data_IF_964593940447
#
_entry.id   IF_964593940447
#
_cell.length_a   1.000
_cell.length_b   1.000
_cell.length_c   1.000
_cell.angle_alpha   90.00
_cell.angle_beta   90.00
_cell.angle_gamma   90.00
#
_symmetry.space_group_name_H-M   'P 1'
#
loop_
_entity.id
_entity.type
_entity.pdbx_description
1 polymer ?
#
# COMPACT_ATOMS: atom_id res chain seq x y z
N UNK A 1 3.24 -5.29 -32.81
CA UNK A 1 2.77 -4.96 -31.43
C UNK A 1 3.50 -3.46 -30.70
N UNK A 2 2.99 -2.54 -31.09
CA UNK A 2 3.78 -1.48 -30.43
C UNK A 2 3.73 -1.18 -28.92
N UNK A 3 4.91 -1.05 -28.32
CA UNK A 3 4.89 -1.20 -26.60
C UNK A 3 4.66 0.11 -26.22
N UNK A 4 4.30 0.83 -25.55
CA UNK A 4 3.96 1.80 -24.54
C UNK A 4 4.76 1.81 -23.21
N UNK A 5 5.49 3.01 -22.73
CA UNK A 5 6.14 2.48 -21.68
C UNK A 5 5.65 3.88 -20.94
N UNK A 6 5.44 3.76 -19.57
CA UNK A 6 5.01 5.05 -18.97
C UNK A 6 6.13 4.89 -17.76
N UNK A 7 6.33 5.93 -16.80
CA UNK A 7 7.60 6.02 -15.55
C UNK A 7 6.16 6.60 -14.47
N UNK A 8 6.47 6.29 -13.42
CA UNK A 8 5.45 6.80 -12.42
C UNK A 8 6.44 6.93 -10.90
N UNK A 9 6.12 8.09 -10.03
CA UNK A 9 6.84 8.16 -9.26
C UNK A 9 5.86 8.17 -7.76
N UNK A 10 6.06 7.73 -6.85
CA UNK A 10 5.48 7.54 -5.72
C UNK A 10 6.51 7.70 -4.50
N UNK A 11 6.28 8.42 -3.91
CA UNK A 11 6.99 8.20 -2.79
C UNK A 11 8.29 8.66 -2.95
N UNK A 12 8.72 9.05 -3.67
CA UNK A 12 10.27 9.50 -4.34
C UNK A 12 10.74 8.28 -5.10
N UNK A 13 10.18 7.27 -5.10
CA UNK A 13 10.58 6.07 -5.77
C UNK A 13 9.76 5.75 -7.42
N UNK A 14 10.90 5.86 -8.40
CA UNK A 14 10.58 5.71 -9.62
C UNK A 14 10.14 4.48 -10.17
N UNK A 15 9.23 4.04 -10.69
CA UNK A 15 9.42 2.84 -11.68
C UNK A 15 8.55 2.76 -12.71
N UNK A 16 8.64 1.95 -13.52
CA UNK A 16 7.92 2.20 -15.09
C UNK A 16 7.13 0.89 -15.38
N UNK A 17 6.01 1.16 -16.27
CA UNK A 17 5.37 -0.49 -16.58
C UNK A 17 5.44 0.08 -18.06
N UNK A 18 5.42 -1.05 -18.99
CA UNK A 18 5.12 -1.02 -20.25
C UNK A 18 4.73 -2.80 -20.81
N UNK A 19 3.35 -1.87 -21.97
CA UNK A 19 2.61 -2.98 -22.23
C UNK A 19 2.38 -2.69 -23.80
N UNK A 20 1.56 -3.32 -24.44
CA UNK A 20 0.92 -3.03 -25.53
C UNK A 20 0.43 -1.13 -25.66
N UNK A 21 0.77 -0.83 -26.66
CA UNK A 21 -0.35 0.50 -26.77
C UNK A 21 -1.82 0.66 -27.06
N UNK A 22 -2.13 -0.79 -27.18
CA UNK A 22 -3.62 -0.70 -27.45
C UNK A 22 -4.25 -1.67 -26.35
N UNK A 23 -3.20 -1.70 -25.10
CA UNK A 23 -4.10 -2.37 -23.65
C UNK A 23 -5.05 -1.73 -23.54
N UNK A 24 -6.20 -1.83 -22.76
CA UNK A 24 -7.59 -1.31 -22.29
C UNK A 24 -7.19 -1.45 -20.71
N UNK A 25 -5.77 -1.58 -20.18
CA UNK A 25 -5.27 -1.17 -18.89
C UNK A 25 -4.62 -0.02 -18.58
N UNK A 26 -4.48 0.63 -19.73
CA UNK A 26 -3.89 1.81 -19.75
C UNK A 26 -5.19 2.88 -19.57
N UNK A 27 -6.06 2.57 -20.49
CA UNK A 27 -7.57 3.41 -19.96
C UNK A 27 -8.00 3.66 -18.74
N UNK A 28 -7.97 2.06 -18.31
CA UNK A 28 -7.82 2.12 -16.43
C UNK A 28 -7.45 2.15 -15.53
N UNK A 29 -5.97 3.05 -15.95
CA UNK A 29 -4.89 3.63 -14.78
C UNK A 29 -5.27 4.66 -15.43
N UNK A 30 -5.79 6.00 -16.22
CA UNK A 30 -5.91 6.85 -16.12
C UNK A 30 -6.66 7.69 -14.92
N UNK A 31 -7.35 7.63 -14.23
CA UNK A 31 -7.56 8.20 -13.18
C UNK A 31 -6.84 7.62 -11.78
N UNK A 32 -6.55 6.69 -11.45
CA UNK A 32 -5.36 6.20 -10.38
C UNK A 32 -3.78 6.57 -10.56
N UNK A 33 -2.97 6.23 -11.91
CA UNK A 33 -2.19 6.26 -12.13
C UNK A 33 -1.58 7.79 -12.64
N UNK A 34 -2.60 8.47 -13.60
CA UNK A 34 -1.96 9.56 -14.25
C UNK A 34 -1.58 10.57 -13.03
N UNK A 35 -2.04 11.01 -11.88
CA UNK A 35 -1.69 11.79 -11.13
C UNK A 35 -0.11 11.75 -10.55
N UNK A 36 0.44 10.51 -10.53
CA UNK A 36 2.19 9.73 -10.53
C UNK A 36 2.53 9.81 -11.40
N UNK A 37 2.35 10.19 -12.51
CA UNK A 37 2.89 10.23 -14.28
C UNK A 37 4.02 11.42 -13.84
N UNK A 38 5.06 10.83 -14.85
CA UNK A 38 5.98 11.50 -14.38
C UNK A 38 7.06 11.22 -16.08
N UNK A 39 7.60 12.09 -15.94
CA UNK A 39 8.12 12.02 -18.05
C UNK A 39 9.53 10.96 -18.39
N UNK A 40 9.48 9.99 -19.05
CA UNK A 40 9.86 8.70 -19.24
C UNK A 40 11.70 9.10 -19.51
N UNK A 41 11.92 10.07 -19.63
CA UNK A 41 13.67 10.66 -19.80
C UNK A 41 14.28 10.37 -18.36
N UNK A 42 13.49 10.95 -17.11
CA UNK A 42 14.12 10.95 -16.40
C UNK A 42 15.15 9.96 -15.65
N UNK A 43 16.58 10.63 -15.70
CA UNK A 43 17.70 9.51 -15.09
C UNK A 43 17.73 9.10 -14.03
N UNK A 44 16.98 9.10 -13.22
CA UNK A 44 16.80 8.59 -11.52
C UNK A 44 16.68 6.69 -12.17
N UNK A 45 17.18 6.28 -10.92
CA UNK A 45 17.40 5.20 -10.66
C UNK A 45 15.71 4.45 -10.43
N UNK A 46 15.33 3.61 -11.61
CA UNK A 46 14.28 2.59 -11.37
C UNK A 46 14.08 2.16 -10.22
N UNK A 47 13.20 1.67 -9.31
CA UNK A 47 13.43 0.68 -8.43
C UNK A 47 12.40 -0.42 -9.23
N UNK A 48 12.10 -0.71 -10.10
CA UNK A 48 11.74 -1.48 -10.95
C UNK A 48 11.27 -1.28 -12.57
N UNK A 49 11.23 -2.33 -13.20
CA UNK A 49 10.24 -2.03 -14.68
C UNK A 49 9.43 -3.02 -15.00
N UNK A 50 8.31 -3.21 -14.97
CA UNK A 50 7.12 -4.41 -15.42
C UNK A 50 7.15 -3.91 -16.55
N UNK A 51 6.64 -5.61 -17.35
CA UNK A 51 6.35 -5.84 -18.38
C UNK A 51 5.01 -6.74 -18.35
N UNK A 52 4.10 -6.03 -18.91
CA UNK A 52 2.78 -6.62 -19.15
C UNK A 52 2.24 -6.83 -20.05
N UNK A 53 1.76 -8.48 -20.57
CA UNK A 53 0.97 -9.02 -21.75
C UNK A 53 2.71 -10.22 -22.05
N UNK A 54 3.90 -10.04 -21.43
CA UNK A 54 4.90 -11.21 -21.93
C UNK A 54 4.55 -12.40 -21.39
N UNK A 55 4.88 -13.24 -21.50
CA UNK A 55 4.60 -14.39 -21.38
C UNK A 55 5.79 -14.71 -20.49
N UNK A 56 4.75 -15.25 -19.18
CA UNK A 56 6.09 -16.19 -18.11
C UNK A 56 6.32 -17.12 -18.09
N UNK A 57 7.48 -17.59 -18.94
CA UNK A 57 7.55 -19.10 -19.17
C UNK A 57 7.53 -20.19 -17.86
N UNK A 58 6.52 -21.66 -17.60
CA UNK A 58 6.88 -22.26 -17.06
C UNK A 58 8.24 -22.67 -16.23
N UNK A 59 7.92 -22.18 -15.13
CA UNK A 59 9.18 -22.63 -13.52
C UNK A 59 8.79 -23.81 -12.98
N UNK A 60 9.88 -24.16 -12.02
CA UNK A 60 9.81 -25.28 -11.54
C UNK A 60 10.22 -25.53 -10.24
N UNK A 61 10.16 -24.08 -9.71
CA UNK A 61 10.75 -23.38 -8.78
C UNK A 61 9.95 -23.64 -7.24
N UNK A 62 10.30 -23.71 -6.13
CA UNK A 62 9.41 -24.69 -5.16
C UNK A 62 8.57 -23.47 -4.66
N UNK A 63 7.59 -23.87 -3.78
CA UNK A 63 6.62 -22.84 -3.40
C UNK A 63 7.19 -22.42 -2.13
N UNK A 64 7.00 -21.12 -1.34
CA UNK A 64 7.71 -20.78 -0.62
C UNK A 64 6.91 -19.91 0.37
N UNK A 65 5.78 -19.36 -0.23
CA UNK A 65 4.60 -19.41 0.59
C UNK A 65 3.24 -19.50 -0.29
N UNK A 66 2.13 -19.29 0.72
CA UNK A 66 0.35 -19.30 -0.02
C UNK A 66 0.14 -18.68 1.24
N UNK A 67 -1.24 -17.97 0.69
CA UNK A 67 -1.96 -17.34 1.78
C UNK A 67 -3.54 -18.32 1.13
N UNK A 68 -3.39 -19.09 1.29
CA UNK A 68 -4.93 -19.91 0.76
C UNK A 68 -5.72 -20.55 1.69
N UNK A 69 -4.71 -20.98 2.99
CA UNK A 69 -5.70 -21.29 4.14
C UNK A 69 -5.87 -19.75 5.27
N UNK A 70 -5.64 -18.82 4.93
CA UNK A 70 -5.24 -17.48 5.72
C UNK A 70 -6.10 -16.40 5.09
N UNK A 71 -6.68 -16.21 3.84
CA UNK A 71 -6.94 -15.36 2.92
C UNK A 71 -8.57 -14.93 3.17
N UNK A 72 -8.69 -14.05 3.35
CA UNK A 72 -10.03 -13.46 3.79
C UNK A 72 -10.69 -13.82 1.83
N UNK A 73 -12.22 -13.64 2.61
CA UNK A 73 -13.63 -13.44 1.99
C UNK A 73 -13.17 -12.81 0.86
N UNK A 74 -13.39 -12.80 -0.55
CA UNK A 74 -12.99 -11.61 -1.35
C UNK A 74 -12.00 -11.33 -1.53
N UNK A 75 -11.07 -11.72 -0.73
CA UNK A 75 -9.68 -11.35 -1.63
C UNK A 75 -8.95 -12.19 -2.53
N UNK A 76 -7.39 -12.13 -3.47
CA UNK A 76 -7.04 -12.77 -4.23
C UNK A 76 -6.26 -13.82 -3.53
N UNK A 77 -6.05 -14.95 -3.71
CA UNK A 77 -5.16 -16.29 -3.50
C UNK A 77 -3.85 -16.35 -4.19
N UNK A 78 -2.78 -16.05 -3.29
CA UNK A 78 -1.39 -15.83 -3.84
C UNK A 78 -0.48 -17.45 -3.47
N UNK A 79 -0.14 -17.68 -4.33
CA UNK A 79 1.21 -18.72 -4.55
C UNK A 79 2.27 -17.97 -4.58
N UNK A 80 3.63 -18.48 -3.64
CA UNK A 80 4.84 -17.60 -3.91
C UNK A 80 5.91 -18.23 -3.97
N UNK A 81 6.58 -18.91 -5.47
CA UNK A 81 7.80 -19.55 -5.60
C UNK A 81 9.29 -19.03 -5.77
N UNK A 82 10.40 -19.67 -5.75
CA UNK A 82 12.08 -18.72 -5.52
C UNK A 82 12.52 -19.97 -6.17
N UNK A 83 13.18 -19.47 -6.78
CA UNK A 83 14.77 -20.25 -7.43
C UNK A 83 15.62 -19.27 -7.48
N UNK A 84 17.28 -19.40 -8.06
CA UNK A 84 17.86 -18.60 -7.97
C UNK A 84 17.90 -17.71 -8.44
N UNK A 85 16.98 -17.36 -9.56
CA UNK A 85 16.65 -16.16 -10.58
C UNK A 85 15.73 -15.25 -10.05
N UNK A 86 14.95 -15.84 -9.18
CA UNK A 86 13.80 -14.71 -8.39
C UNK A 86 12.66 -15.31 -8.34
N UNK A 87 12.03 -14.45 -7.89
CA UNK A 87 10.43 -14.92 -7.40
C UNK A 87 9.66 -15.41 -8.33
N UNK A 88 8.17 -16.35 -8.62
CA UNK A 88 7.37 -16.12 -9.42
C UNK A 88 6.08 -16.46 -8.30
N UNK A 89 4.87 -15.41 -8.85
CA UNK A 89 3.32 -15.37 -8.08
C UNK A 89 2.81 -15.75 -8.90
N UNK A 90 1.95 -16.63 -8.47
CA UNK A 90 0.42 -16.97 -9.50
C UNK A 90 -0.59 -16.55 -8.30
N UNK A 91 -1.26 -15.69 -9.07
CA UNK A 91 -2.58 -14.69 -8.65
C UNK A 91 -4.44 -15.27 -9.27
N UNK A 92 -4.56 -15.67 -8.28
CA UNK A 92 -6.11 -16.73 -8.69
C UNK A 92 -7.08 -15.95 -7.69
N UNK A 93 -8.12 -15.61 -8.46
CA UNK A 93 -9.53 -15.15 -7.79
C UNK A 93 -9.88 -15.46 -7.04
N UNK A 94 -10.54 -14.42 -5.62
CA UNK A 94 -11.20 -14.97 -4.86
C UNK A 94 -12.14 -16.04 -5.27
N UNK A 95 -12.02 -16.97 -4.58
CA UNK A 95 -12.90 -18.22 -4.40
C UNK A 95 -12.78 -19.87 -5.66
N UNK A 96 -11.29 -19.39 -6.24
CA UNK A 96 -11.04 -19.65 -7.75
C UNK A 96 -9.42 -20.67 -7.64
N UNK A 97 -9.17 -22.04 -8.13
CA UNK A 97 -7.86 -21.96 -7.81
C UNK A 97 -7.53 -22.14 -9.54
N UNK A 98 -8.28 -20.79 -10.27
CA UNK A 98 -7.45 -20.60 -11.27
C UNK A 98 -6.91 -19.62 -11.65
N UNK A 99 -5.13 -19.92 -12.22
CA UNK A 99 -4.56 -18.93 -12.07
C UNK A 99 -5.15 -17.99 -13.18
N UNK A 100 -5.24 -16.58 -12.69
CA UNK A 100 -5.59 -15.19 -13.60
C UNK A 100 -4.63 -14.35 -13.94
N UNK A 101 -3.07 -14.46 -12.88
CA UNK A 101 -2.02 -13.82 -13.21
C UNK A 101 -0.58 -14.41 -13.10
N UNK A 102 0.16 -14.68 -13.37
CA UNK A 102 1.83 -14.92 -13.38
C UNK A 102 2.77 -14.10 -13.72
N UNK A 103 3.34 -14.02 -12.05
CA UNK A 103 4.32 -12.63 -12.28
C UNK A 103 5.85 -13.45 -12.19
N UNK A 104 6.67 -13.08 -13.07
CA UNK A 104 8.09 -13.53 -12.18
C UNK A 104 8.97 -11.72 -11.59
N UNK A 105 9.71 -11.66 -11.01
CA UNK A 105 10.39 -10.96 -10.55
C UNK A 105 12.05 -11.27 -10.34
N UNK A 106 12.90 -10.52 -10.65
CA UNK A 106 14.48 -10.69 -10.77
C UNK A 106 14.61 -10.88 -9.39
N UNK A 107 15.68 -11.38 -9.17
CA UNK A 107 16.17 -11.55 -7.10
C UNK A 107 16.65 -10.01 -7.04
N UNK A 108 16.68 -9.34 -7.35
CA UNK A 108 16.89 -7.89 -7.08
C UNK A 108 15.80 -6.89 -7.36
N UNK A 109 14.76 -7.23 -7.49
CA UNK A 109 13.57 -6.76 -7.33
C UNK A 109 13.57 -5.66 -8.94
N UNK A 110 14.09 -5.78 -9.52
CA UNK A 110 14.35 -4.63 -10.33
C UNK A 110 13.07 -5.14 -12.07
N UNK A 111 13.51 -6.29 -12.13
CA UNK A 111 12.83 -6.56 -13.41
C UNK A 111 11.72 -7.73 -13.34
N UNK A 112 10.83 -7.24 -13.44
CA UNK A 112 9.42 -7.95 -13.70
C UNK A 112 8.27 -8.24 -14.82
N UNK A 113 7.63 -9.22 -15.12
CA UNK A 113 7.27 -9.84 -16.33
C UNK A 113 5.42 -10.28 -15.43
N UNK A 114 4.77 -10.02 -15.88
CA UNK A 114 3.64 -10.13 -15.93
C UNK A 114 2.46 -10.52 -17.36
N UNK A 115 2.13 -12.32 -17.25
CA UNK A 115 1.08 -12.20 -17.76
C UNK A 115 -0.06 -12.47 -17.11
N UNK A 116 -1.04 -12.68 -17.88
CA UNK A 116 -3.12 -11.81 -17.23
C UNK A 116 -3.75 -12.69 -18.19
N UNK A 117 -4.58 -13.31 -17.42
CA UNK A 117 -5.74 -14.14 -18.28
C UNK A 117 -6.81 -13.77 -17.29
N UNK A 118 -8.18 -14.47 -17.94
CA UNK A 118 -9.33 -13.93 -17.84
C UNK A 118 -10.34 -12.59 -18.42
N UNK A 119 -11.38 -12.32 -17.57
CA UNK A 119 -11.78 -11.27 -18.13
C UNK A 119 -11.20 -9.88 -18.15
N UNK A 120 -11.61 -8.40 -18.30
CA UNK A 120 -10.79 -7.20 -18.24
C UNK A 120 -11.17 -6.66 -17.00
N UNK A 121 -12.17 -7.16 -15.95
CA UNK A 121 -11.78 -7.01 -14.44
C UNK A 121 -11.37 -7.70 -13.64
N UNK A 122 -10.80 -8.95 -14.28
CA UNK A 122 -10.20 -9.81 -13.07
C UNK A 122 -9.02 -9.70 -13.53
N UNK A 123 -8.20 -9.33 -15.05
CA UNK A 123 -7.13 -8.79 -15.50
C UNK A 123 -6.50 -7.37 -14.93
N UNK A 124 -7.83 -6.65 -14.36
CA UNK A 124 -7.27 -4.89 -14.05
C UNK A 124 -7.01 -5.54 -12.31
N UNK A 125 -7.81 -6.34 -11.84
CA UNK A 125 -7.43 -6.92 -10.77
C UNK A 125 -5.80 -7.20 -10.02
N UNK A 126 -5.45 -7.77 -11.05
CA UNK A 126 -4.96 -8.74 -11.19
C UNK A 126 -3.46 -8.00 -11.39
N UNK A 127 -3.79 -7.10 -11.86
CA UNK A 127 -2.46 -6.05 -12.08
C UNK A 127 -2.40 -5.39 -11.50
N UNK A 128 -3.36 -4.77 -10.62
CA UNK A 128 -3.39 -3.86 -10.05
C UNK A 128 -2.33 -4.12 -7.84
N UNK A 129 -2.66 -5.31 -7.65
CA UNK A 129 -2.24 -6.62 -7.15
C UNK A 129 -0.38 -7.10 -7.80
N UNK A 130 -0.28 -6.97 -8.52
CA UNK A 130 1.11 -7.50 -9.15
C UNK A 130 1.96 -5.89 -9.11
N UNK A 131 1.53 -4.75 -9.44
CA UNK A 131 2.11 -3.92 -9.35
C UNK A 131 2.78 -3.12 -7.87
N UNK A 132 1.34 -3.62 -7.18
CA UNK A 132 1.32 -3.38 -5.88
C UNK A 132 2.70 -4.24 -5.42
N UNK A 133 2.69 -5.77 -5.44
CA UNK A 133 3.48 -6.16 -5.13
C UNK A 133 5.09 -5.74 -5.76
N UNK A 134 4.99 -6.09 -6.43
CA UNK A 134 6.48 -5.44 -7.59
C UNK A 134 6.75 -4.01 -6.80
N UNK A 135 5.84 -2.11 -6.09
CA UNK A 135 6.52 -1.86 -5.49
C UNK A 135 6.94 -2.35 -3.97
N UNK A 136 5.99 -3.28 -3.20
CA UNK A 136 6.08 -3.59 -1.79
C UNK A 136 7.48 -4.55 -1.77
N UNK A 137 8.10 -5.44 -2.94
CA UNK A 137 9.34 -6.29 -2.80
C UNK A 137 10.52 -4.94 -2.77
N UNK A 138 10.56 -4.00 -3.79
CA UNK A 138 11.62 -3.07 -4.44
C UNK A 138 12.02 -2.25 -3.18
N UNK A 139 10.84 -1.83 -2.41
CA UNK A 139 11.13 -0.91 -1.56
C UNK A 139 10.87 -1.40 -0.23
N UNK A 140 11.03 -2.34 0.43
CA UNK A 140 10.74 -3.23 1.36
C UNK A 140 12.34 -2.79 1.92
N UNK A 141 13.54 -2.38 1.88
CA UNK A 141 15.23 -2.18 2.26
C UNK A 141 15.44 -0.74 2.08
N UNK A 142 14.05 0.22 1.79
CA UNK A 142 14.29 1.20 1.43
C UNK A 142 13.49 2.61 2.20
N UNK A 143 13.81 1.94 3.64
CA UNK A 143 12.44 2.81 4.73
C UNK A 143 11.28 3.32 4.27
N UNK A 144 10.65 2.31 3.49
CA UNK A 144 9.30 2.50 3.24
C UNK A 144 8.33 1.48 2.77
N UNK A 145 7.10 1.66 3.85
CA UNK A 145 5.84 0.73 3.91
C UNK A 145 4.85 1.09 3.02
N UNK A 146 3.80 0.56 2.71
CA UNK A 146 2.41 0.32 2.74
C UNK A 146 2.00 0.51 3.68
N UNK A 147 0.75 1.45 3.80
CA UNK A 147 -0.06 0.77 4.96
C UNK A 147 -1.66 0.81 4.94
N UNK A 148 -2.27 -0.50 5.29
CA UNK A 148 -3.64 -0.79 5.24
C UNK A 148 -3.97 0.63 6.08
N UNK A 149 -4.52 1.79 5.23
CA UNK A 149 -5.22 3.01 6.26
C UNK A 149 -6.00 3.69 5.27
N UNK A 150 -6.71 4.42 5.98
CA UNK A 150 -7.27 5.75 5.48
C UNK A 150 -6.44 6.60 6.20
N UNK A 151 -6.09 7.24 5.32
CA UNK A 151 -5.17 9.01 5.47
C UNK A 151 -5.68 9.95 5.11
N UNK A 152 -5.81 11.16 6.22
CA UNK A 152 -6.29 12.39 6.11
C UNK A 152 -5.52 14.33 6.26
N UNK A 153 -4.74 14.59 5.47
CA UNK A 153 -4.37 16.02 5.71
C UNK A 153 -5.18 16.58 6.54
N UNK A 154 -4.48 17.51 7.53
CA UNK A 154 -4.94 18.44 8.56
C UNK A 154 -4.17 19.34 9.10
N UNK A 155 -4.05 20.69 9.17
CA UNK A 155 -2.89 21.52 9.56
C UNK A 155 -1.70 21.02 9.37
N UNK A 156 -1.01 20.64 8.29
CA UNK A 156 0.01 20.29 7.35
C UNK A 156 0.47 19.10 7.84
N UNK A 157 -0.35 17.83 8.28
CA UNK A 157 0.22 17.23 8.67
C UNK A 157 -0.56 15.50 8.31
N UNK A 158 -0.48 14.82 8.02
CA UNK A 158 -1.13 13.40 8.07
C UNK A 158 -1.41 12.90 8.96
N UNK A 159 -2.68 12.60 8.90
CA UNK A 159 -3.14 11.67 10.43
C UNK A 159 -3.75 9.97 9.58
N UNK A 160 -3.24 9.18 9.84
CA UNK A 160 -3.46 7.70 9.49
C UNK A 160 -4.16 6.87 10.12
N UNK A 161 -5.16 6.25 10.10
CA UNK A 161 -6.42 5.55 10.73
C UNK A 161 -6.40 4.26 10.08
N UNK A 162 -6.04 3.16 10.95
CA UNK A 162 -5.65 1.70 11.11
C UNK A 162 -6.82 1.21 11.99
N UNK A 163 -6.62 -0.40 11.09
CA UNK A 163 -7.76 -1.21 11.88
C UNK A 163 -8.08 -2.73 10.96
N UNK A 164 -8.60 -3.59 11.40
CA UNK A 164 -9.26 -4.44 10.45
C UNK A 164 -10.44 -4.46 9.36
N UNK A 165 -9.85 -4.37 7.91
CA UNK A 165 -11.25 -4.50 7.13
C UNK A 165 -12.56 -4.30 7.92
N UNK A 166 -13.54 -3.37 7.31
CA UNK A 166 -14.83 -2.97 8.34
C UNK A 166 -14.87 -2.24 9.54
N UNK A 167 -13.56 -2.14 10.50
CA UNK A 167 -13.51 -1.67 11.35
C UNK A 167 -14.42 -0.20 11.59
N UNK A 168 -14.13 0.58 10.41
CA UNK A 168 -14.55 2.12 10.43
C UNK A 168 -13.55 3.42 9.93
N UNK A 169 -12.09 2.92 9.29
CA UNK A 169 -11.23 3.57 8.89
C UNK A 169 -11.51 4.92 7.93
N UNK A 170 -12.13 4.40 7.02
CA UNK A 170 -12.92 5.26 6.11
C UNK A 170 -14.47 6.34 6.53
N UNK A 171 -14.62 5.39 7.86
CA UNK A 171 -15.49 6.07 8.14
C UNK A 171 -15.36 7.51 9.02
N UNK A 172 -13.87 7.07 9.69
CA UNK A 172 -13.28 8.04 10.74
C UNK A 172 -12.88 9.36 10.07
N UNK A 173 -12.44 9.01 8.71
CA UNK A 173 -11.66 9.74 8.16
C UNK A 173 -12.82 10.50 7.53
N UNK A 174 -14.00 10.26 6.72
CA UNK A 174 -15.09 11.06 6.88
C UNK A 174 -16.06 11.78 7.86
N UNK A 175 -15.70 11.22 9.06
CA UNK A 175 -16.38 12.08 10.10
C UNK A 175 -15.09 13.66 10.54
N UNK A 176 -13.97 13.33 10.46
CA UNK A 176 -12.95 14.30 10.09
C UNK A 176 -13.25 15.40 8.72
N UNK A 177 -13.70 15.10 8.02
CA UNK A 177 -13.65 15.67 6.42
C UNK A 177 -14.89 16.25 6.87
N UNK A 178 -16.08 16.04 7.70
CA UNK A 178 -17.24 16.79 8.26
C UNK A 178 -17.52 17.81 8.99
N UNK A 179 -16.59 17.06 10.19
CA UNK A 179 -15.90 18.27 11.52
C UNK A 179 -15.00 19.39 11.25
N UNK A 180 -14.14 19.41 10.47
CA UNK A 180 -13.05 20.12 10.12
C UNK A 180 -12.56 20.74 9.31
N UNK A 181 -12.99 22.25 8.87
CA UNK A 181 -12.61 22.76 7.30
C UNK A 181 -11.19 22.61 7.52
N UNK A 182 -10.53 22.24 5.89
CA UNK A 182 -9.48 21.92 5.82
C UNK A 182 -8.85 20.78 5.92
N UNK A 183 -9.78 19.73 6.34
CA UNK A 183 -9.47 18.14 6.24
C UNK A 183 -9.52 18.25 4.85
N UNK A 184 -8.05 17.45 4.04
CA UNK A 184 -8.12 16.57 2.82
C UNK A 184 -8.14 15.13 2.80
N UNK A 185 -8.97 14.25 2.49
CA UNK A 185 -8.74 13.23 1.88
C UNK A 185 -7.56 12.83 1.11
N UNK A 186 -6.20 12.17 2.09
CA UNK A 186 -4.69 11.87 0.99
C UNK A 186 -4.94 10.20 0.17
N UNK A 187 -5.40 9.30 1.63
CA UNK A 187 -5.33 8.17 0.78
C UNK A 187 -6.85 7.43 1.12
N UNK A 188 -6.92 6.67 0.93
CA UNK A 188 -8.31 5.49 1.31
C UNK A 188 -7.88 4.02 0.84
N UNK A 189 -6.80 3.53 1.06
CA UNK A 189 -6.48 1.92 1.86
C UNK A 189 -4.84 1.67 1.74
N UNK A 190 -4.06 2.59 1.02
CA UNK A 190 -2.91 1.91 0.58
C UNK A 190 -1.82 3.74 0.62
N UNK A 191 -2.12 4.53 1.60
CA UNK A 191 -0.88 5.25 1.48
C UNK A 191 0.45 4.67 1.74
N UNK A 192 1.47 5.59 1.23
CA UNK A 192 2.87 5.19 1.32
C UNK A 192 3.01 5.63 2.81
N UNK A 193 4.12 4.95 3.80
CA UNK A 193 4.78 5.80 4.77
C UNK A 193 6.46 5.75 4.16
N UNK A 194 7.22 6.79 4.05
CA UNK A 194 8.58 6.66 4.03
C UNK A 194 9.38 7.83 5.18
N UNK A 195 10.15 6.81 5.88
CA UNK A 195 11.76 7.36 7.02
C UNK A 195 12.10 8.08 5.69
N UNK A 196 12.60 8.96 5.76
CA UNK A 196 13.74 10.07 5.49
C UNK A 196 15.55 9.97 6.42
N UNK A 197 16.60 9.90 5.47
CA UNK A 197 17.28 10.22 6.30
C UNK A 197 17.52 11.08 7.27
N UNK A 198 17.08 12.22 7.26
CA UNK A 198 16.45 13.45 8.32
C UNK A 198 15.92 13.12 9.76
N UNK A 199 15.41 11.82 9.31
CA UNK A 199 14.74 11.48 10.14
C UNK A 199 12.85 11.24 10.15
N UNK A 200 12.52 12.08 9.23
CA UNK A 200 11.12 12.75 9.22
C UNK A 200 10.44 11.56 8.78
N UNK A 201 9.42 11.11 9.28
CA UNK A 201 8.04 10.00 8.67
C UNK A 201 7.36 10.77 8.22
N UNK A 202 7.22 10.93 6.32
CA UNK A 202 6.17 11.00 5.58
C UNK A 202 5.35 10.43 5.22
N UNK A 203 4.28 10.92 5.12
CA UNK A 203 2.89 10.41 4.33
C UNK A 203 3.03 10.40 2.98
N UNK A 204 2.59 9.74 1.97
CA UNK A 204 2.47 10.14 0.36
C UNK A 204 0.96 9.36 0.31
N UNK A 205 0.30 9.85 -0.85
CA UNK A 205 -0.59 9.40 -1.29
C UNK A 205 -0.16 8.09 -2.43
N UNK A 206 -1.23 7.68 -3.07
CA UNK A 206 -0.73 6.19 -3.60
C UNK A 206 -2.00 5.90 -5.16
N UNK A 207 -1.10 5.45 -5.94
CA UNK A 207 -2.43 5.19 -6.83
C UNK A 207 -3.12 4.21 -6.53
N UNK A 208 -2.82 3.33 -5.45
CA UNK A 208 -3.94 2.45 -4.60
C UNK A 208 -4.81 2.88 -3.49
N UNK A 209 -6.10 3.08 -4.18
CA UNK A 209 -7.21 2.96 -3.57
C UNK A 209 -8.25 2.06 -3.00
N UNK A 210 -8.69 1.88 -1.78
CA UNK A 210 -9.66 1.08 -2.03
C UNK A 210 -11.10 1.08 -2.29
N UNK A 211 -12.47 1.22 -1.48
CA UNK A 211 -13.51 1.74 -2.10
C UNK A 211 -13.96 3.04 -2.62
N UNK A 212 -13.21 3.63 -1.92
CA UNK A 212 -13.30 5.28 -1.98
C UNK A 212 -12.28 5.83 -2.77
N UNK A 213 -12.49 6.01 -4.32
CA UNK A 213 -11.36 6.70 -5.40
C UNK A 213 -10.80 7.85 -4.75
N UNK A 214 -9.61 7.77 -4.54
CA UNK A 214 -8.58 8.79 -3.73
C UNK A 214 -7.47 8.97 -3.97
N UNK A 215 -6.83 9.67 -5.36
CA UNK A 215 -5.55 8.82 -6.32
C UNK A 215 -5.29 10.60 -5.94
N UNK A 216 -4.44 10.94 -5.25
CA UNK A 216 -3.77 12.55 -4.73
C UNK A 216 -1.93 11.91 -4.47
N UNK A 217 -1.72 12.72 -5.56
CA UNK A 217 -0.61 12.64 -5.45
C UNK A 217 0.21 14.07 -4.26
N UNK A 218 0.34 13.73 -3.36
CA UNK A 218 0.16 14.52 -2.13
C UNK A 218 0.79 13.72 -1.37
N UNK A 219 2.10 14.83 -0.49
CA UNK A 219 2.61 14.08 0.76
C UNK A 219 2.42 15.16 1.92
N UNK A 220 2.59 14.78 3.34
CA UNK A 220 2.88 15.16 4.39
C UNK A 220 2.91 14.84 5.41
N UNK A 221 3.98 14.64 6.53
CA UNK A 221 4.68 14.54 7.57
C UNK A 221 3.70 13.90 8.59
N UNK A 222 3.63 12.83 8.89
CA UNK A 222 3.03 11.90 9.76
C UNK A 222 2.91 12.65 11.16
N UNK A 223 1.41 13.12 11.37
CA UNK A 223 1.25 14.09 12.46
C UNK A 223 0.82 12.67 14.03
N UNK A 224 0.56 11.43 13.17
CA UNK A 224 -0.11 10.73 14.05
C UNK A 224 -0.42 9.22 13.45
N UNK A 225 -0.72 8.19 14.17
CA UNK A 225 -1.82 7.02 13.57
C UNK A 225 -2.44 6.42 14.39
N UNK A 226 -3.70 6.18 14.13
CA UNK A 226 -4.88 5.95 15.48
C UNK A 226 -5.27 4.50 14.54
N UNK A 227 -5.09 3.59 15.75
CA UNK A 227 -6.04 2.55 15.46
C UNK A 227 -7.26 2.62 16.26
N UNK A 228 -8.58 2.39 15.15
CA UNK A 228 -9.88 2.86 15.42
C UNK A 228 -10.26 0.85 15.89
N UNK A 229 -10.75 1.76 16.79
CA UNK A 229 -11.52 -0.06 17.59
C UNK A 229 -13.44 0.45 17.48
N UNK A 230 -14.15 -0.43 17.62
CA UNK A 230 -15.25 -0.16 17.98
C UNK A 230 -15.57 -0.19 19.30
N UNK A 231 -16.50 1.00 20.47
CA UNK A 231 -16.53 0.38 21.39
C UNK A 231 -18.03 1.52 21.47
N UNK A 232 -18.85 1.24 22.97
CA UNK A 232 -20.12 2.27 22.78
C UNK A 232 -19.47 3.32 23.81
N UNK A 233 -18.53 4.05 23.67
CA UNK A 233 -18.08 4.86 23.78
C UNK A 233 -16.71 5.61 22.84
N UNK A 234 -16.70 6.91 23.16
CA UNK A 234 -15.54 7.53 22.32
C UNK A 234 -14.44 8.53 23.08
N UNK A 235 -13.11 7.47 22.99
CA UNK A 235 -11.74 7.46 24.08
C UNK A 235 -10.67 7.07 23.35
N UNK A 236 -9.60 8.13 23.32
CA UNK A 236 -8.15 7.77 22.79
C UNK A 236 -6.84 7.76 23.67
N UNK A 237 -6.68 6.78 23.53
CA UNK A 237 -5.75 6.43 24.64
C UNK A 237 -3.89 6.42 23.37
N UNK A 238 -3.19 7.22 24.04
CA UNK A 238 -1.71 6.85 23.65
C UNK A 238 -1.44 5.62 23.80
N UNK A 239 -0.28 4.98 22.82
CA UNK A 239 -0.05 3.33 23.06
C UNK A 239 1.37 3.86 23.43
N UNK A 240 1.85 2.63 24.19
CA UNK A 240 3.47 2.39 24.73
C UNK A 240 4.10 1.91 23.04
N UNK A 241 5.46 1.90 23.02
CA UNK A 241 6.43 1.37 22.03
C UNK A 241 5.82 0.01 21.52
N UNK A 242 5.95 -0.65 22.24
CA UNK A 242 5.47 -1.74 22.37
C UNK A 242 4.17 -2.39 21.73
N UNK A 243 3.25 -1.36 21.96
CA UNK A 243 2.03 -1.37 21.30
C UNK A 243 1.82 -1.25 19.77
N UNK A 244 2.78 0.08 19.94
CA UNK A 244 2.69 0.90 18.78
C UNK A 244 3.39 -0.26 17.80
N UNK A 245 4.24 -0.80 17.77
CA UNK A 245 4.59 -1.82 17.22
C UNK A 245 3.71 -2.78 16.87
N UNK A 246 3.18 -3.45 17.69
CA UNK A 246 2.24 -4.69 17.73
C UNK A 246 1.22 -4.11 16.70
N UNK A 247 0.38 -2.64 16.87
CA UNK A 247 -0.91 -2.53 15.94
C UNK A 247 0.44 -1.48 14.30
N UNK A 248 1.30 -1.75 14.67
CA UNK A 248 1.97 -1.45 12.88
C UNK A 248 1.90 -2.60 12.23
N UNK A 249 2.79 -3.49 12.88
CA UNK A 249 2.69 -4.94 12.10
C UNK A 249 1.89 -5.21 11.61
N UNK A 250 0.34 -5.50 11.80
CA UNK A 250 -0.51 -6.18 11.64
C UNK A 250 -1.46 -5.27 10.65
N UNK A 251 -0.70 -3.65 10.14
CA UNK A 251 -1.68 -3.24 9.27
C UNK A 251 -0.49 -2.40 8.29
N UNK A 252 0.43 -2.55 8.33
CA UNK A 252 1.87 -2.29 7.69
C UNK A 252 2.06 -3.47 6.43
N UNK A 253 2.30 -3.63 4.99
CA UNK A 253 2.01 -4.25 4.16
C UNK A 253 3.75 -5.32 4.50
N UNK A 254 3.87 -6.24 3.87
CA UNK A 254 4.93 -6.84 4.12
C UNK A 254 5.34 -8.41 3.98
N UNK A 255 6.64 -9.07 3.17
CA UNK A 255 6.91 -10.39 3.24
C UNK A 255 7.37 -10.81 4.13
N UNK A 256 6.88 -11.98 4.83
CA UNK A 256 6.97 -12.47 5.89
C UNK A 256 8.18 -13.90 5.94
N UNK A 257 8.49 -14.58 4.54
CA UNK A 257 8.63 -15.85 3.93
C UNK A 257 10.13 -15.24 3.61
N UNK A 258 10.69 -13.82 3.30
CA UNK A 258 12.45 -13.57 3.22
C UNK A 258 12.35 -12.15 4.22
N UNK A 259 13.94 -13.13 4.75
CA UNK A 259 14.02 -12.35 6.12
C UNK A 259 14.74 -11.17 5.59
N UNK A 260 15.35 -10.51 4.50
CA UNK A 260 15.60 -9.96 4.45
C UNK A 260 14.71 -8.56 4.25
N UNK A 261 13.54 -9.25 3.36
CA UNK A 261 12.43 -8.19 3.54
C UNK A 261 11.70 -8.24 4.58
N UNK A 262 11.42 -8.97 5.43
CA UNK A 262 11.03 -8.82 6.45
C UNK A 262 12.12 -7.82 7.62
N UNK A 263 12.99 -7.93 7.52
CA UNK A 263 14.02 -7.16 8.23
C UNK A 263 13.83 -5.36 7.98
N UNK A 264 14.25 -5.53 6.78
CA UNK A 264 13.66 -4.50 6.43
C UNK A 264 12.51 -3.15 6.14
N UNK A 265 11.42 -4.39 6.73
CA UNK A 265 10.07 -3.28 7.01
C UNK A 265 10.06 -3.49 8.49
N UNK A 266 10.75 -3.93 9.26
CA UNK A 266 10.39 -3.99 10.49
C UNK A 266 11.16 -3.00 10.95
N UNK A 267 12.37 -2.62 10.27
CA UNK A 267 13.14 -1.49 10.26
C UNK A 267 12.91 -0.22 10.05
N UNK A 268 11.74 -0.25 9.36
CA UNK A 268 10.81 0.85 8.91
C UNK A 268 10.01 1.48 9.80
N UNK A 269 9.15 0.03 10.51
CA UNK A 269 8.38 0.22 11.55
C UNK A 269 9.18 0.73 13.22
N UNK A 270 9.81 0.44 12.95
CA UNK A 270 11.08 0.63 14.32
C UNK A 270 11.15 2.48 13.91
N UNK A 271 11.78 2.95 12.87
CA UNK A 271 12.06 4.30 12.70
C UNK A 271 10.62 4.86 12.69
N UNK A 272 9.82 4.80 12.31
CA UNK A 272 8.42 5.15 12.41
C UNK A 272 7.71 5.51 13.79
N UNK A 273 8.00 4.59 14.68
CA UNK A 273 7.22 4.61 16.01
C UNK A 273 8.45 5.33 17.05
N UNK A 274 9.59 5.44 16.81
CA UNK A 274 10.31 6.16 17.91
C UNK A 274 10.26 7.78 17.49
N UNK A 275 9.35 7.99 16.00
CA UNK A 275 9.21 9.46 15.87
C UNK A 275 7.61 9.95 15.99
N UNK A 276 7.05 9.40 15.49
CA UNK A 276 5.54 9.22 15.30
C UNK A 276 4.65 8.62 16.22
N UNK A 277 3.88 9.70 17.42
CA UNK A 277 2.87 9.38 18.16
C UNK A 277 2.11 8.20 17.87
N UNK A 278 1.56 7.26 18.51
CA UNK A 278 0.42 6.08 18.02
C UNK A 278 -0.92 6.27 18.88
N UNK A 279 -1.84 6.06 18.91
CA UNK A 279 -2.85 5.75 19.69
C UNK A 279 -3.80 4.66 19.29
N UNK A 280 -4.89 4.46 20.24
CA UNK A 280 -5.80 3.85 19.67
C UNK A 280 -7.32 4.60 20.14
N UNK A 281 -8.12 4.62 19.11
CA UNK A 281 -9.44 5.45 19.50
C UNK A 281 -10.22 4.25 19.61
N UNK A 282 -11.08 4.53 20.73
CA UNK A 282 -12.40 3.24 20.80
C UNK A 282 -13.19 4.24 20.84
N UNK A 283 -14.13 3.94 20.13
CA UNK A 283 -15.29 4.96 19.39
C UNK A 283 -16.36 4.48 18.44
N UNK A 284 -17.54 4.93 19.01
CA UNK A 284 -19.06 5.09 18.08
C UNK A 284 -19.01 5.44 16.61
N UNK A 285 -19.39 5.25 15.73
CA UNK A 285 -19.42 5.88 14.64
C UNK A 285 -20.32 7.30 14.86
N UNK A 286 -19.47 8.22 15.21
CA UNK A 286 -20.88 9.15 15.64
C UNK A 286 -19.90 10.62 15.23
N UNK A 287 -19.72 12.30 15.61
CA UNK A 287 -19.45 13.22 14.57
C UNK A 287 -18.47 13.38 16.35
N UNK A 288 -19.27 13.13 17.40
CA UNK A 288 -17.91 13.48 18.67
C UNK A 288 -16.68 12.49 18.78
N UNK A 289 -16.67 11.19 18.02
CA UNK A 289 -15.37 10.28 17.85
C UNK A 289 -14.31 11.15 17.00
N UNK A 290 -14.71 12.33 16.02
CA UNK A 290 -13.73 13.01 15.48
C UNK A 290 -12.99 13.93 16.53
N UNK A 291 -13.94 14.46 17.31
CA UNK A 291 -13.66 15.47 18.05
C UNK A 291 -12.69 15.10 19.66
N UNK A 292 -13.40 14.11 19.92
CA UNK A 292 -12.44 12.95 20.98
C UNK A 292 -10.70 12.58 20.38
N UNK A 293 -10.79 12.33 19.07
CA UNK A 293 -9.94 11.93 18.12
C UNK A 293 -9.01 13.26 17.93
N UNK A 294 -9.65 14.22 17.62
CA UNK A 294 -8.34 15.15 17.36
C UNK A 294 -7.87 16.03 18.43
N UNK A 295 -8.64 16.58 19.38
CA UNK A 295 -8.16 16.69 20.75
C UNK A 295 -7.17 15.69 21.06
N UNK A 296 -7.26 14.57 21.43
CA UNK A 296 -6.35 13.83 22.16
C UNK A 296 -4.98 13.83 21.10
N UNK A 297 -5.15 13.78 19.77
CA UNK A 297 -3.58 13.60 18.83
C UNK A 297 -3.13 15.05 18.82
N UNK A 298 -3.78 16.08 18.64
CA UNK A 298 -3.22 17.33 18.63
C UNK A 298 -2.73 18.02 19.96
N UNK A 299 -3.41 17.78 20.82
CA UNK A 299 -2.90 18.52 22.54
C UNK A 299 -1.44 18.29 22.42
N UNK A 300 -0.88 17.16 22.35
CA UNK A 300 0.80 16.59 22.09
C UNK A 300 1.78 17.31 21.71
N UNK A 301 2.21 18.65 22.79
CA UNK A 301 3.18 19.57 22.20
C UNK A 301 4.37 18.75 21.94
#
# INVERSE_FOLDING_TARGET
MIISTHAYKVAGHLFEIRMDAGSFLWERMDESYVPFEVASDLTDEKIFSLAVGDEVTAFTAPLVYTNKDTVEPGFMTLNVYKDGNGYYFDFSHPGSDIVNGRMSISSDYKTAKLSLTGSEIVQWYTFTAAVNFCFLLSTARLDTVLAHSSCVTYKGKAWMFLGKSGTGKSTHSRMWLSAFDGVVLMNDDHPVIRVHDDGRAIAYGSPWSGKTRCYKNMEAPVGGIIRISRAPYNKARRLSPIESYASLMTSFSGMTWEKDLADGRDKTIQGIITRVPCWVMECLPDEDAAMVCSAAVMEVK
#
